data_IF_320039409230
#
_entry.id   IF_320039409230
#
_cell.length_a   1.000
_cell.length_b   1.000
_cell.length_c   1.000
_cell.angle_alpha   90.00
_cell.angle_beta   90.00
_cell.angle_gamma   90.00
#
_symmetry.space_group_name_H-M   'P 1'
#
loop_
_entity.id
_entity.type
_entity.pdbx_description
1 polymer ?
#
# COMPACT_ATOMS: atom_id res chain seq x y z
N UNK A 1 -30.37 20.95 3.43
CA UNK A 1 -28.74 21.78 3.91
C UNK A 1 -29.11 22.65 5.13
N UNK A 2 -28.78 22.25 5.79
CA UNK A 2 -29.48 23.30 7.35
C UNK A 2 -28.23 23.32 8.55
N UNK A 3 -27.17 22.85 8.02
CA UNK A 3 -26.19 22.65 9.15
C UNK A 3 -24.84 24.11 8.97
N UNK A 4 -25.01 24.77 8.31
CA UNK A 4 -24.48 25.96 8.33
C UNK A 4 -24.69 26.88 9.89
N UNK A 5 -25.24 26.41 10.83
CA UNK A 5 -25.83 27.15 11.71
C UNK A 5 -25.19 27.29 13.02
N UNK A 6 -24.02 28.51 12.61
CA UNK A 6 -23.24 29.08 14.09
C UNK A 6 -22.21 27.94 14.59
N UNK A 7 -21.61 27.16 14.65
CA UNK A 7 -20.96 26.84 15.43
C UNK A 7 -19.70 27.87 16.19
N UNK A 8 -19.98 27.58 17.83
CA UNK A 8 -19.56 28.87 18.42
C UNK A 8 -17.95 28.48 18.33
N UNK A 9 -17.50 30.04 18.10
CA UNK A 9 -16.03 29.49 17.39
C UNK A 9 -14.86 29.25 18.51
N UNK A 10 -15.13 28.34 19.50
CA UNK A 10 -13.85 28.27 20.42
C UNK A 10 -14.32 27.71 21.31
N UNK A 11 -14.99 25.88 20.82
CA UNK A 11 -15.25 24.87 21.39
C UNK A 11 -14.07 23.55 20.68
N UNK A 12 -13.11 23.71 21.93
CA UNK A 12 -11.79 22.97 22.14
C UNK A 12 -12.52 21.37 21.54
N UNK A 13 -11.53 20.56 20.39
CA UNK A 13 -11.65 19.23 20.27
C UNK A 13 -11.03 18.70 21.03
N UNK A 14 -11.57 17.39 21.26
CA UNK A 14 -10.91 16.59 22.26
C UNK A 14 -9.75 15.53 21.51
N UNK A 15 -8.64 15.43 22.21
CA UNK A 15 -7.47 14.92 21.81
C UNK A 15 -8.10 13.35 21.13
N UNK A 16 -7.59 12.85 20.29
CA UNK A 16 -7.50 12.02 19.48
C UNK A 16 -6.15 11.20 19.32
N UNK A 17 -5.53 11.10 18.00
CA UNK A 17 -4.55 10.35 17.70
C UNK A 17 -3.17 10.90 18.19
N UNK A 18 -2.99 11.89 19.38
CA UNK A 18 -1.76 11.79 20.09
C UNK A 18 -2.60 11.24 21.38
N UNK A 19 -3.35 10.73 21.84
CA UNK A 19 -3.51 10.38 23.02
C UNK A 19 -4.52 8.74 23.02
N UNK A 20 -4.45 7.75 22.28
CA UNK A 20 -5.05 6.84 21.37
C UNK A 20 -4.39 6.29 21.95
N UNK A 21 -4.58 4.58 22.15
CA UNK A 21 -3.59 3.65 22.34
C UNK A 21 -3.69 2.77 21.01
N UNK A 22 -2.71 2.69 20.33
CA UNK A 22 -2.35 1.97 19.05
C UNK A 22 -2.22 0.59 19.01
N UNK A 23 -3.49 -0.14 18.32
CA UNK A 23 -3.19 -1.44 17.77
C UNK A 23 -3.35 -1.60 16.32
N UNK A 24 -3.04 -2.96 16.05
CA UNK A 24 -2.56 -3.72 14.59
C UNK A 24 -3.48 -3.58 13.77
N UNK A 25 -4.98 -3.64 13.92
CA UNK A 25 -6.28 -3.15 13.26
C UNK A 25 -5.86 -2.07 12.91
N UNK A 26 -5.65 -1.00 13.25
CA UNK A 26 -5.83 0.40 13.07
C UNK A 26 -4.30 0.43 11.84
N UNK A 27 -3.16 0.02 12.40
CA UNK A 27 -1.98 0.06 11.62
C UNK A 27 -2.47 -0.34 10.48
N UNK A 28 -2.91 -1.51 9.98
CA UNK A 28 -3.39 -2.39 9.16
C UNK A 28 -4.11 -1.49 7.95
N UNK A 29 -5.05 -0.71 8.92
CA UNK A 29 -5.97 0.33 8.04
C UNK A 29 -5.21 1.64 7.34
N UNK A 30 -4.42 1.73 7.71
CA UNK A 30 -3.67 2.81 7.29
C UNK A 30 -2.66 2.35 6.47
N UNK A 31 -2.24 1.39 6.67
CA UNK A 31 -1.05 0.97 5.40
C UNK A 31 -2.18 0.44 4.18
N UNK A 32 -3.05 -0.39 4.20
CA UNK A 32 -4.26 -0.17 3.46
C UNK A 32 -4.23 1.15 2.33
N UNK A 33 -5.04 2.39 3.29
CA UNK A 33 -4.74 3.76 2.70
C UNK A 33 -3.71 4.08 1.67
N UNK A 34 -2.38 4.01 2.66
CA UNK A 34 -1.05 4.46 2.31
C UNK A 34 -0.39 3.69 0.86
N UNK A 35 -0.81 2.39 1.01
CA UNK A 35 -0.42 1.50 0.12
C UNK A 35 -1.17 2.03 -1.77
N UNK A 36 -2.78 1.99 -1.39
CA UNK A 36 -3.70 1.91 -1.92
C UNK A 36 -3.19 3.63 -3.16
N UNK A 37 -2.71 4.40 -1.93
CA UNK A 37 -2.77 5.58 -2.99
C UNK A 37 -1.39 5.68 -3.37
N UNK A 38 -0.33 5.27 -2.96
CA UNK A 38 0.74 4.90 -3.67
C UNK A 38 0.77 4.21 -5.11
N UNK A 39 0.20 2.91 -4.64
CA UNK A 39 -0.12 2.36 -6.14
C UNK A 39 -0.99 3.02 -6.85
N UNK A 40 -2.16 3.97 -6.62
CA UNK A 40 -2.31 4.89 -7.55
C UNK A 40 -2.06 5.99 -8.27
N UNK A 41 -0.95 6.43 -7.42
CA UNK A 41 -0.46 7.68 -7.93
C UNK A 41 1.08 7.33 -8.48
N UNK A 42 2.03 6.36 -7.85
CA UNK A 42 2.86 6.10 -8.04
C UNK A 42 3.38 5.11 -9.06
N UNK A 43 2.57 4.17 -8.52
CA UNK A 43 2.56 2.46 -9.41
C UNK A 43 1.77 3.18 -11.05
N UNK A 44 0.55 3.60 -10.62
CA UNK A 44 -0.08 3.92 -11.79
C UNK A 44 1.00 4.93 -12.93
N UNK A 45 1.19 5.69 -12.63
CA UNK A 45 2.04 6.60 -13.26
C UNK A 45 3.36 5.85 -13.84
N UNK A 46 4.18 5.10 -13.29
CA UNK A 46 5.07 4.12 -13.46
C UNK A 46 4.61 3.16 -14.24
N UNK A 47 3.38 2.44 -14.11
CA UNK A 47 3.00 1.56 -15.12
C UNK A 47 2.31 2.12 -16.77
N UNK A 48 2.07 3.40 -16.35
CA UNK A 48 1.75 4.60 -17.86
C UNK A 48 3.15 4.66 -18.65
N UNK A 49 4.20 5.07 -17.77
CA UNK A 49 5.73 5.37 -18.31
C UNK A 49 6.35 4.31 -18.52
N UNK A 50 6.23 3.11 -18.19
CA UNK A 50 6.91 1.60 -18.80
C UNK A 50 5.98 1.51 -19.99
N UNK A 51 4.74 1.61 -20.26
CA UNK A 51 4.00 1.34 -21.46
C UNK A 51 3.98 1.99 -22.58
N UNK A 52 4.16 3.61 -22.18
CA UNK A 52 4.92 4.60 -23.28
C UNK A 52 6.08 4.19 -23.68
N UNK A 53 7.59 4.02 -22.38
CA UNK A 53 8.22 3.82 -23.08
C UNK A 53 8.08 2.57 -24.50
N UNK A 54 7.66 1.27 -23.81
CA UNK A 54 7.79 0.33 -24.94
C UNK A 54 7.19 0.26 -26.15
N UNK A 55 5.78 1.39 -26.47
CA UNK A 55 5.29 2.03 -27.45
C UNK A 55 6.47 2.53 -27.92
N UNK A 56 7.21 3.18 -27.88
CA UNK A 56 8.06 4.98 -28.60
C UNK A 56 9.36 3.88 -29.19
N UNK A 57 9.67 3.03 -28.78
CA UNK A 57 10.91 2.50 -29.30
C UNK A 57 12.22 1.98 -28.72
N UNK A 58 12.94 1.36 -28.96
CA UNK A 58 14.26 0.60 -28.62
C UNK A 58 14.83 2.07 -27.68
N UNK A 59 14.91 2.88 -27.87
CA UNK A 59 16.02 4.33 -27.21
C UNK A 59 14.90 4.20 -26.26
N UNK A 60 13.84 5.38 -26.20
CA UNK A 60 12.99 4.92 -24.90
C UNK A 60 12.48 4.11 -23.95
N UNK A 61 12.66 3.07 -24.76
CA UNK A 61 12.74 1.70 -23.71
C UNK A 61 13.70 1.46 -22.84
N UNK A 62 14.96 1.75 -23.32
CA UNK A 62 16.37 1.86 -22.69
C UNK A 62 16.41 2.87 -21.69
N UNK A 63 16.12 4.04 -22.34
CA UNK A 63 16.02 5.03 -21.11
C UNK A 63 15.19 4.55 -19.32
N UNK A 64 14.13 4.13 -20.16
CA UNK A 64 13.19 3.70 -18.89
C UNK A 64 14.12 2.47 -18.16
N UNK A 65 14.50 1.72 -18.29
CA UNK A 65 15.55 0.26 -17.94
C UNK A 65 16.35 1.05 -17.46
N UNK A 66 17.27 1.81 -17.76
CA UNK A 66 18.83 2.67 -16.99
C UNK A 66 17.91 3.34 -15.98
N UNK A 67 16.74 4.00 -16.17
CA UNK A 67 15.99 4.31 -14.11
C UNK A 67 15.53 3.41 -13.49
N UNK A 68 14.68 2.93 -14.04
CA UNK A 68 14.20 1.76 -13.34
C UNK A 68 15.00 0.47 -12.58
N UNK A 69 16.05 -0.16 -13.33
CA UNK A 69 17.36 -0.61 -13.11
C UNK A 69 18.34 0.16 -12.20
N UNK A 70 18.16 1.47 -11.98
CA UNK A 70 19.06 2.08 -11.15
C UNK A 70 18.74 2.26 -9.49
N UNK A 71 19.87 1.98 -8.55
CA UNK A 71 19.63 1.95 -7.12
C UNK A 71 18.33 2.55 -6.63
N UNK A 72 18.05 3.74 -6.89
CA UNK A 72 16.60 4.45 -6.87
C UNK A 72 15.35 3.51 -7.42
N UNK A 73 15.64 3.45 -8.49
CA UNK A 73 14.76 2.62 -9.34
C UNK A 73 14.59 1.68 -8.32
N UNK A 74 15.45 0.34 -7.93
CA UNK A 74 15.00 -0.37 -7.53
C UNK A 74 14.18 -0.77 -5.62
N UNK A 75 15.02 0.85 -5.50
CA UNK A 75 14.15 1.06 -4.03
C UNK A 75 12.38 0.80 -4.45
N UNK A 76 12.34 1.72 -5.73
CA UNK A 76 10.69 2.46 -5.67
C UNK A 76 9.93 1.09 -6.15
N UNK A 77 10.60 0.10 -7.24
CA UNK A 77 10.14 -0.90 -7.79
C UNK A 77 9.37 -2.21 -6.27
N UNK A 78 10.85 -1.90 -5.70
CA UNK A 78 10.29 -2.85 -4.46
C UNK A 78 9.45 -2.49 -3.74
N UNK A 79 9.59 -1.09 -3.22
CA UNK A 79 8.14 -0.49 -2.53
C UNK A 79 6.85 -0.83 -3.03
N UNK A 80 6.73 -0.22 -4.62
CA UNK A 80 5.42 -0.95 -4.98
C UNK A 80 4.91 -2.15 -5.38
N UNK A 81 6.61 -3.14 -4.99
CA UNK A 81 5.55 -4.51 -5.02
C UNK A 81 5.41 -5.00 -3.19
N UNK A 82 6.04 -4.16 -2.80
CA UNK A 82 5.74 -4.82 -1.09
C UNK A 82 4.23 -4.30 -1.28
N UNK A 83 3.79 -2.46 -1.66
CA UNK A 83 2.65 -2.22 -1.27
C UNK A 83 1.42 -2.69 -1.93
N UNK A 84 1.66 -3.23 -3.43
CA UNK A 84 0.32 -4.25 -3.95
C UNK A 84 0.21 -5.52 -3.21
N UNK A 85 1.31 -6.25 -2.41
CA UNK A 85 0.60 -7.32 -1.75
C UNK A 85 0.15 -6.62 -0.58
N UNK A 86 1.05 -5.97 -0.06
CA UNK A 86 -0.28 -5.08 1.72
C UNK A 86 -1.41 -4.91 1.07
N UNK A 87 -1.97 -3.68 0.42
CA UNK A 87 -2.75 -3.80 -0.28
C UNK A 87 -3.86 -4.53 -0.76
N UNK A 88 -3.31 -5.99 -1.61
CA UNK A 88 -4.24 -7.02 -1.96
C UNK A 88 -4.30 -7.24 -0.69
N UNK A 89 -3.44 -7.62 0.47
CA UNK A 89 -3.63 -9.02 1.11
C UNK A 89 -4.59 -8.33 2.46
N UNK A 90 -4.22 -7.18 2.73
CA UNK A 90 -5.37 -6.03 3.27
C UNK A 90 -6.64 -5.65 2.78
N UNK A 91 -7.13 -6.02 1.65
CA UNK A 91 -7.97 -5.66 0.74
C UNK A 91 -8.80 -7.23 0.91
N UNK A 92 -8.22 -8.01 1.30
CA UNK A 92 -9.40 -9.40 1.07
C UNK A 92 -9.41 -9.73 2.31
N UNK A 93 -8.83 -9.13 3.35
CA UNK A 93 -9.54 -9.20 4.55
C UNK A 93 -10.49 -7.91 4.73
N UNK A 94 -10.66 -6.65 4.25
CA UNK A 94 -11.73 -6.38 4.13
C UNK A 94 -12.80 -6.88 3.38
N UNK A 95 -13.14 -7.72 2.32
CA UNK A 95 -13.91 -7.81 1.47
C UNK A 95 -14.64 -9.54 2.58
N UNK A 96 -13.33 -9.84 2.92
CA UNK A 96 -14.26 -10.48 4.08
C UNK A 96 -14.71 -10.35 5.67
N UNK A 97 -14.34 -9.47 5.84
CA UNK A 97 -14.93 -8.31 6.94
C UNK A 97 -16.70 -7.72 6.37
N UNK A 98 -16.67 -7.65 5.10
CA UNK A 98 -17.60 -6.62 4.43
C UNK A 98 -18.93 -8.21 4.36
N UNK A 99 -18.41 -9.34 4.11
CA UNK A 99 -19.45 -10.19 4.09
C UNK A 99 -19.81 -10.85 5.18
N UNK A 100 -19.28 -10.05 6.44
CA UNK A 100 -20.10 -10.21 7.44
C UNK A 100 -19.47 -11.17 8.84
N UNK A 101 -17.51 -11.53 8.27
CA UNK A 101 -16.95 -12.74 8.47
C UNK A 101 -15.85 -12.12 9.68
N UNK A 102 -15.35 -12.29 10.56
CA UNK A 102 -14.06 -12.05 11.07
C UNK A 102 -13.78 -11.08 11.97
N UNK A 103 -15.21 -10.30 11.92
CA UNK A 103 -15.35 -9.17 13.26
C UNK A 103 -14.28 -9.45 14.64
N UNK A 104 -14.66 -10.97 14.82
CA UNK A 104 -14.04 -11.23 16.45
C UNK A 104 -12.91 -10.63 16.50
N UNK A 105 -12.72 -10.38 17.86
CA UNK A 105 -11.48 -9.69 18.39
C UNK A 105 -10.12 -10.32 17.97
N UNK A 106 -10.10 -11.80 18.59
CA UNK A 106 -9.16 -12.24 18.27
C UNK A 106 -8.64 -12.37 16.82
N UNK A 107 -9.26 -13.02 16.50
CA UNK A 107 -8.98 -12.89 15.01
C UNK A 107 -9.03 -11.98 14.14
N UNK A 108 -9.69 -11.40 13.84
CA UNK A 108 -8.80 -9.67 13.57
C UNK A 108 -7.80 -9.30 13.89
N UNK A 109 -7.41 -9.49 15.20
CA UNK A 109 -6.33 -9.28 15.83
C UNK A 109 -4.85 -9.65 15.31
N UNK A 110 -5.34 -10.81 14.96
CA UNK A 110 -4.59 -12.01 14.87
C UNK A 110 -3.66 -11.86 12.92
N UNK A 111 -5.13 -11.68 12.27
CA UNK A 111 -5.03 -11.20 10.70
C UNK A 111 -4.29 -9.73 9.85
N UNK A 112 -4.59 -9.09 11.28
CA UNK A 112 -4.01 -7.55 11.38
C UNK A 112 -2.59 -7.78 11.38
N UNK A 113 -1.86 -8.42 12.35
CA UNK A 113 -0.42 -8.96 12.59
C UNK A 113 0.18 -9.82 11.34
N UNK A 114 -0.34 -11.23 10.75
CA UNK A 114 -0.18 -11.67 10.35
C UNK A 114 0.18 -11.56 8.53
N UNK A 115 -1.10 -11.09 8.24
CA UNK A 115 -1.07 -10.25 6.63
C UNK A 115 -0.07 -9.43 6.38
N UNK A 116 0.47 -8.41 7.08
CA UNK A 116 1.96 -7.40 6.90
C UNK A 116 3.31 -7.96 6.83
N UNK A 117 2.90 -9.35 7.64
CA UNK A 117 4.30 -10.01 7.47
C UNK A 117 4.14 -10.72 6.40
N UNK A 118 2.90 -11.48 5.94
CA UNK A 118 2.79 -12.38 4.49
C UNK A 118 3.24 -11.39 3.36
N UNK A 119 3.10 -10.01 3.68
CA UNK A 119 3.26 -8.76 2.34
C UNK A 119 4.72 -8.97 2.26
N UNK A 120 5.14 -8.61 3.73
CA UNK A 120 6.83 -8.53 3.57
C UNK A 120 7.55 -9.94 2.89
N UNK A 121 7.31 -11.21 3.60
CA UNK A 121 7.51 -12.58 3.16
C UNK A 121 7.48 -12.86 1.37
N UNK A 122 6.18 -12.43 0.72
CA UNK A 122 6.27 -12.41 -0.64
C UNK A 122 6.72 -11.77 -1.31
N UNK A 123 7.19 -10.28 -0.90
CA UNK A 123 7.77 -9.26 -1.55
C UNK A 123 9.29 -10.07 -1.33
N UNK A 124 9.87 -10.56 0.00
CA UNK A 124 11.34 -10.91 -0.37
C UNK A 124 11.02 -12.06 -1.55
N UNK A 125 10.23 -13.25 -1.68
CA UNK A 125 10.12 -14.27 -2.11
C UNK A 125 10.29 -13.70 -3.55
N UNK A 126 9.61 -12.86 -3.95
CA UNK A 126 9.51 -12.56 -5.38
C UNK A 126 10.80 -12.07 -6.25
N UNK A 127 11.55 -11.09 -5.04
CA UNK A 127 12.79 -10.36 -5.68
C UNK A 127 13.81 -11.19 -5.33
N UNK A 128 13.97 -12.31 -4.51
CA UNK A 128 14.93 -13.40 -4.34
C UNK A 128 14.71 -14.19 -5.47
N UNK A 129 13.74 -14.51 -6.23
CA UNK A 129 13.09 -15.35 -7.18
C UNK A 129 14.00 -14.36 -8.37
N UNK A 130 13.80 -13.23 -8.55
CA UNK A 130 13.88 -12.20 -9.82
C UNK A 130 15.59 -12.20 -9.67
N UNK A 131 16.09 -12.50 -8.77
CA UNK A 131 17.53 -12.25 -8.33
C UNK A 131 18.15 -12.77 -8.84
N UNK A 132 17.86 -14.69 -8.93
CA UNK A 132 18.32 -15.98 -8.59
C UNK A 132 17.98 -16.32 -10.43
N UNK A 133 17.39 -15.68 -11.06
CA UNK A 133 16.96 -15.94 -12.57
C UNK A 133 18.26 -15.36 -13.42
N UNK A 134 18.47 -14.09 -12.66
CA UNK A 134 19.37 -13.05 -13.49
C UNK A 134 20.83 -13.25 -13.44
N UNK A 135 21.10 -14.22 -12.56
CA UNK A 135 23.11 -15.35 -12.61
C UNK A 135 22.77 -16.39 -12.97
#
# INVERSE_FOLDING_TARGET
MAHTQNRPHNRPLSPHLSIWKWGPHMAISILHRITGDGLAILGALGLVWWLVAAASGPDYYAFFLNCATSPLGYIVMIGLTWAFFQHLLSGLRHFVLDMGAGYELSTNKAWSIALPLLAIVLTAALWLWIMAENF
#
